data_IF_529751607142
#
_entry.id   IF_529751607142
#
_cell.length_a   1.000
_cell.length_b   1.000
_cell.length_c   1.000
_cell.angle_alpha   90.00
_cell.angle_beta   90.00
_cell.angle_gamma   90.00
#
_symmetry.space_group_name_H-M   'P 1'
#
loop_
_entity.id
_entity.type
_entity.pdbx_description
1 polymer ?
#
# COMPACT_ATOMS: atom_id res chain seq x y z
N UNK A 1 -11.79 13.42 -0.79
CA UNK A 1 -11.68 13.75 0.43
C UNK A 1 -11.95 15.82 0.58
N UNK A 2 -13.01 16.07 1.00
CA UNK A 2 -13.23 17.70 0.63
C UNK A 2 -12.28 17.84 1.55
N UNK A 3 -11.29 19.35 1.76
CA UNK A 3 -10.17 20.04 2.04
C UNK A 3 -8.88 19.35 2.11
N UNK A 4 -8.60 18.34 2.36
CA UNK A 4 -7.59 17.41 2.66
C UNK A 4 -7.18 16.77 1.32
N UNK A 5 -8.12 16.57 0.05
CA UNK A 5 -7.50 15.81 -1.05
C UNK A 5 -6.47 16.28 -2.15
N UNK A 6 -5.89 17.45 -1.95
CA UNK A 6 -5.03 18.33 -2.31
C UNK A 6 -3.72 17.65 -1.85
N UNK A 7 -3.36 17.94 -0.20
CA UNK A 7 -2.54 17.57 0.08
C UNK A 7 -1.63 16.04 0.43
N UNK A 8 -3.03 15.50 0.26
CA UNK A 8 -2.50 14.01 0.49
C UNK A 8 -2.25 13.98 -1.30
N UNK A 9 -2.79 14.27 -2.55
CA UNK A 9 -2.33 13.94 -3.41
C UNK A 9 -0.56 14.22 -3.92
N UNK A 10 -0.09 15.82 -3.35
CA UNK A 10 1.07 16.30 -3.44
C UNK A 10 1.85 15.48 -2.42
N UNK A 11 1.80 14.64 -0.98
CA UNK A 11 2.45 14.39 -0.13
C UNK A 11 2.42 13.01 -1.41
N UNK A 12 1.53 12.24 -1.33
CA UNK A 12 1.86 10.95 -2.54
C UNK A 12 2.97 11.00 -3.21
N UNK A 13 2.64 12.04 -4.44
CA UNK A 13 3.55 12.29 -5.47
C UNK A 13 4.99 13.18 -5.08
N UNK A 14 4.77 13.36 -3.84
CA UNK A 14 6.36 14.01 -3.62
C UNK A 14 6.21 15.19 -4.64
N UNK A 15 5.59 16.03 -4.89
CA UNK A 15 5.50 17.71 -5.69
C UNK A 15 3.88 17.35 -6.52
N UNK A 16 3.99 18.52 -7.18
CA UNK A 16 2.68 19.03 -7.91
C UNK A 16 2.72 18.20 -9.16
N UNK A 17 3.55 16.87 -9.46
CA UNK A 17 2.95 16.79 -11.02
C UNK A 17 3.74 14.54 -10.40
N UNK A 18 3.22 14.24 -11.16
CA UNK A 18 4.09 12.74 -11.88
C UNK A 18 5.33 12.99 -11.98
N UNK A 19 6.31 12.47 -11.14
CA UNK A 19 7.74 12.77 -11.40
C UNK A 19 8.53 11.34 -10.68
N UNK A 20 10.00 11.69 -10.83
CA UNK A 20 11.43 10.46 -10.56
C UNK A 20 10.49 10.07 -9.09
N UNK A 21 10.53 11.31 -8.17
CA UNK A 21 10.11 10.76 -6.96
C UNK A 21 9.05 10.05 -6.58
N UNK A 22 7.64 10.41 -7.31
CA UNK A 22 6.80 9.46 -6.72
C UNK A 22 7.30 8.12 -7.74
N UNK A 23 7.57 7.60 -9.15
CA UNK A 23 8.07 6.34 -9.04
C UNK A 23 9.24 5.23 -8.15
N UNK A 24 10.21 6.57 -7.53
CA UNK A 24 10.81 5.55 -6.57
C UNK A 24 10.14 5.38 -5.43
N UNK A 25 9.12 5.84 -4.99
CA UNK A 25 8.08 6.02 -3.63
C UNK A 25 6.97 4.73 -4.24
N UNK A 26 6.20 4.43 -5.28
CA UNK A 26 5.99 3.90 -5.93
C UNK A 26 6.67 2.38 -6.36
N UNK A 27 7.65 2.30 -6.04
CA UNK A 27 8.57 0.97 -6.42
C UNK A 27 8.87 0.32 -5.42
N UNK A 28 9.17 1.53 -3.98
CA UNK A 28 9.59 1.12 -2.84
C UNK A 28 8.00 0.34 -1.99
N UNK A 29 6.69 0.81 -2.37
CA UNK A 29 5.83 0.03 -1.79
C UNK A 29 5.20 -1.25 -2.77
N UNK A 30 5.33 -0.76 -4.15
CA UNK A 30 5.48 -2.20 -4.61
C UNK A 30 5.80 -3.67 -4.13
N UNK A 31 7.24 -3.28 -3.69
CA UNK A 31 7.98 -4.02 -3.38
C UNK A 31 7.66 -4.74 -1.70
N UNK A 32 7.24 -3.89 -1.02
CA UNK A 32 6.77 -3.79 0.58
C UNK A 32 5.72 -4.84 0.28
N UNK A 33 4.47 -4.66 -0.32
CA UNK A 33 2.88 -4.85 -0.65
C UNK A 33 2.98 -6.39 -0.79
N UNK A 34 3.57 -7.24 -1.46
CA UNK A 34 3.65 -8.53 -1.65
C UNK A 34 3.72 -9.16 -0.29
N UNK A 35 4.81 -8.28 0.66
CA UNK A 35 5.47 -9.45 2.06
C UNK A 35 3.79 -9.16 2.87
N UNK A 36 3.11 -7.73 2.56
CA UNK A 36 2.48 -7.67 3.38
C UNK A 36 1.15 -8.52 3.51
N UNK A 37 0.92 -9.11 2.02
CA UNK A 37 -0.05 -9.51 1.76
C UNK A 37 0.14 -11.10 1.75
N UNK A 38 1.34 -11.28 1.40
CA UNK A 38 1.58 -12.95 1.88
C UNK A 38 1.50 -12.83 3.27
N UNK A 39 2.10 -12.59 4.30
CA UNK A 39 1.35 -12.37 5.87
C UNK A 39 0.04 -12.36 6.14
N UNK A 40 -0.71 -11.88 5.84
CA UNK A 40 -2.53 -11.39 5.43
C UNK A 40 -2.93 -12.71 4.71
N UNK A 41 -2.34 -12.87 3.51
CA UNK A 41 -2.53 -14.82 3.39
C UNK A 41 -2.40 -15.66 4.06
N UNK A 42 -1.37 -15.67 4.61
CA UNK A 42 -0.83 -17.28 5.89
C UNK A 42 -1.99 -16.68 6.91
N UNK A 43 -2.15 -15.14 7.74
CA UNK A 43 -3.03 -14.92 8.67
C UNK A 43 -4.51 -15.35 8.53
N UNK A 44 -4.94 -15.48 7.23
CA UNK A 44 -6.28 -15.35 6.46
C UNK A 44 -6.38 -17.10 6.58
N UNK A 45 -5.03 -18.06 5.78
CA UNK A 45 -5.08 -19.27 5.78
C UNK A 45 -5.43 -20.22 7.41
N UNK A 46 -4.49 -19.78 8.61
CA UNK A 46 -4.62 -19.99 9.85
C UNK A 46 -5.96 -19.62 10.11
N UNK A 47 -7.02 -18.93 10.07
CA UNK A 47 -8.01 -18.14 10.48
C UNK A 47 -9.14 -19.07 10.03
N UNK A 48 -8.76 -19.93 8.65
CA UNK A 48 -9.42 -20.51 8.06
C UNK A 48 -9.48 -22.19 8.82
N UNK A 49 -8.26 -22.39 8.99
CA UNK A 49 -7.76 -23.46 9.12
C UNK A 49 -7.63 -24.03 10.99
N UNK A 50 -8.29 -22.90 11.55
CA UNK A 50 -8.66 -23.10 12.96
C UNK A 50 -10.50 -23.10 12.93
N UNK A 51 -11.11 -22.40 12.14
CA UNK A 51 -12.47 -22.43 11.99
C UNK A 51 -12.94 -23.51 11.09
N UNK A 52 -12.15 -24.56 10.49
CA UNK A 52 -12.44 -25.58 10.08
C UNK A 52 -12.00 -26.66 10.75
N UNK A 53 -11.49 -26.85 11.60
CA UNK A 53 -11.25 -27.64 13.14
C UNK A 53 -12.16 -28.13 14.04
#
# INVERSE_FOLDING_TARGET
IPWVGQDIVEFIWGGFSVNNATLNRFFALHFVFPFVLAALALMHLIALHDSAG
#
